data_IF_896752979779
#
_entry.id   IF_896752979779
#
_cell.length_a   1.000
_cell.length_b   1.000
_cell.length_c   1.000
_cell.angle_alpha   90.00
_cell.angle_beta   90.00
_cell.angle_gamma   90.00
#
_symmetry.space_group_name_H-M   'P 1'
#
loop_
_entity.id
_entity.type
_entity.pdbx_description
1 polymer ?
#
# COMPACT_ATOMS: atom_id res chain seq x y z
N UNK A 1 -43.12 8.78 -44.41
CA UNK A 1 -42.15 8.25 -43.47
C UNK A 1 -42.46 8.56 -42.62
N UNK A 2 -42.84 7.53 -41.40
CA UNK A 2 -43.13 7.86 -40.20
C UNK A 2 -41.76 7.49 -38.98
N UNK A 3 -41.06 8.49 -38.61
CA UNK A 3 -40.41 7.96 -37.35
C UNK A 3 -40.83 7.68 -36.34
N UNK A 4 -40.95 6.02 -36.27
CA UNK A 4 -41.04 5.49 -34.51
C UNK A 4 -40.12 6.08 -33.96
N UNK A 5 -40.66 6.86 -32.80
CA UNK A 5 -40.02 6.89 -31.34
C UNK A 5 -39.80 5.76 -31.01
N UNK A 6 -38.66 4.85 -30.54
CA UNK A 6 -38.16 3.92 -29.79
C UNK A 6 -38.61 4.30 -28.15
N UNK A 7 -39.43 3.26 -27.25
CA UNK A 7 -39.59 3.84 -26.24
C UNK A 7 -38.13 4.32 -25.23
N UNK A 8 -37.96 5.66 -24.69
CA UNK A 8 -37.40 6.16 -23.81
C UNK A 8 -36.76 4.70 -22.74
N UNK A 9 -35.64 4.22 -23.38
CA UNK A 9 -35.34 3.66 -22.12
C UNK A 9 -35.00 4.01 -20.96
N UNK A 10 -35.12 3.48 -19.38
CA UNK A 10 -35.31 3.92 -18.47
C UNK A 10 -33.88 4.34 -17.94
N UNK A 11 -33.29 5.89 -17.80
CA UNK A 11 -32.17 5.76 -17.27
C UNK A 11 -31.33 5.10 -16.83
N UNK A 12 -30.36 4.76 -16.65
CA UNK A 12 -29.96 3.79 -16.27
C UNK A 12 -29.47 4.17 -14.32
N UNK A 13 -29.52 3.25 -13.64
CA UNK A 13 -29.99 3.14 -12.23
C UNK A 13 -28.64 4.41 -11.63
N UNK A 14 -28.72 5.69 -10.88
CA UNK A 14 -27.66 6.07 -10.56
C UNK A 14 -27.23 5.42 -9.51
N UNK A 15 -26.07 4.94 -10.33
CA UNK A 15 -24.83 4.43 -8.96
C UNK A 15 -24.94 5.36 -8.03
N UNK A 16 -25.41 5.01 -6.87
CA UNK A 16 -25.05 5.88 -5.82
C UNK A 16 -23.66 5.33 -5.52
N UNK A 17 -22.86 6.65 -5.72
CA UNK A 17 -21.35 7.11 -5.07
C UNK A 17 -21.32 7.11 -4.15
N UNK A 18 -21.04 6.10 -3.62
CA UNK A 18 -20.68 5.32 -2.06
C UNK A 18 -19.46 6.03 -2.38
N UNK A 19 -19.57 7.68 -0.77
CA UNK A 19 -18.59 8.39 -0.66
C UNK A 19 -17.45 7.43 0.54
N UNK A 20 -18.05 6.37 1.02
CA UNK A 20 -17.56 5.62 1.86
C UNK A 20 -16.11 4.92 1.20
N UNK A 21 -14.81 4.62 1.88
CA UNK A 21 -14.58 4.01 1.62
C UNK A 21 -14.91 2.82 2.24
N UNK A 22 -14.51 1.78 1.43
CA UNK A 22 -14.97 -0.14 1.28
C UNK A 22 -13.55 -0.27 2.81
N UNK A 23 -14.38 -1.38 3.20
CA UNK A 23 -13.79 -2.00 4.52
C UNK A 23 -12.17 -2.78 4.39
N UNK A 24 -12.28 -2.82 2.84
CA UNK A 24 -10.66 -3.37 2.06
C UNK A 24 -9.83 -2.41 1.70
N UNK A 25 -9.91 -1.34 1.65
CA UNK A 25 -9.31 -0.15 1.03
C UNK A 25 -9.04 0.44 2.25
N UNK A 26 -9.77 0.55 3.93
CA UNK A 26 -8.99 0.67 4.62
C UNK A 26 -7.97 -0.55 5.48
N UNK A 27 -8.64 -1.02 5.26
CA UNK A 27 -7.53 -2.19 5.88
C UNK A 27 -6.80 -2.46 4.89
N UNK A 28 -6.16 -2.52 3.85
CA UNK A 28 -5.28 -2.64 3.16
C UNK A 28 -4.48 -1.30 3.05
N UNK A 29 -5.23 -0.15 3.67
CA UNK A 29 -4.37 1.13 3.65
C UNK A 29 -3.79 0.90 5.08
N UNK A 30 -4.36 0.71 6.23
CA UNK A 30 -3.83 0.59 7.82
C UNK A 30 -2.90 -0.53 7.42
N UNK A 31 -2.80 -1.18 7.26
CA UNK A 31 -2.21 -2.60 7.24
C UNK A 31 -0.57 -2.17 6.16
N UNK A 32 -0.64 -1.24 5.11
CA UNK A 32 0.07 -0.97 4.60
C UNK A 32 0.55 -0.24 5.46
N UNK A 33 0.11 0.99 5.86
CA UNK A 33 0.51 2.00 7.14
C UNK A 33 1.75 1.04 8.32
N UNK A 34 1.31 0.33 8.95
CA UNK A 34 1.77 -0.50 10.00
C UNK A 34 3.19 -1.64 9.15
N UNK A 35 2.91 -1.78 7.82
CA UNK A 35 4.16 -2.36 7.17
C UNK A 35 5.22 -1.74 7.30
N UNK A 36 4.82 -0.09 6.70
CA UNK A 36 5.99 1.04 6.17
C UNK A 36 6.50 1.25 7.80
N UNK A 37 5.67 1.41 8.87
CA UNK A 37 6.17 1.34 10.17
C UNK A 37 7.34 0.58 10.51
N UNK A 38 6.90 -0.81 10.33
CA UNK A 38 7.79 -1.90 10.36
C UNK A 38 9.08 -2.03 9.62
N UNK A 39 9.02 -1.23 8.64
CA UNK A 39 10.60 -0.97 7.89
C UNK A 39 11.36 0.23 8.12
N UNK A 40 10.24 1.49 9.23
CA UNK A 40 11.26 2.12 10.02
C UNK A 40 12.18 1.78 10.60
N UNK A 41 11.71 0.69 11.67
CA UNK A 41 12.22 0.28 12.95
C UNK A 41 13.55 -0.53 12.11
N UNK A 42 13.60 -1.05 11.09
CA UNK A 42 14.67 -1.61 10.38
C UNK A 42 15.59 -0.98 9.44
N UNK A 43 14.90 -0.19 9.37
CA UNK A 43 16.04 0.82 8.84
C UNK A 43 16.76 1.49 9.86
N UNK A 44 16.22 2.17 11.10
CA UNK A 44 16.59 2.32 12.04
C UNK A 44 17.84 1.64 12.82
N UNK A 45 17.25 0.00 12.82
CA UNK A 45 18.27 -0.75 13.28
C UNK A 45 19.84 -1.14 12.41
N UNK A 46 19.19 -1.27 10.94
CA UNK A 46 20.46 -1.33 10.30
C UNK A 46 21.40 0.07 10.06
N UNK A 47 20.81 1.07 10.22
CA UNK A 47 21.81 2.18 10.42
C UNK A 47 22.39 2.28 11.79
N UNK A 48 21.81 1.97 12.82
CA UNK A 48 22.10 1.82 13.97
C UNK A 48 23.46 0.95 13.97
N UNK A 49 23.21 -0.23 13.66
CA UNK A 49 24.39 -1.31 12.93
C UNK A 49 25.50 -1.16 12.55
N UNK A 50 25.14 0.00 11.14
CA UNK A 50 26.16 0.52 10.40
C UNK A 50 27.14 1.38 11.19
N UNK A 51 26.69 2.04 12.48
CA UNK A 51 27.18 3.45 12.83
C UNK A 51 28.26 2.73 14.28
N UNK A 52 27.70 1.10 14.61
CA UNK A 52 28.22 0.26 15.49
C UNK A 52 29.23 -0.35 14.93
N UNK A 53 29.29 -0.77 13.52
CA UNK A 53 30.37 -1.44 13.04
C UNK A 53 31.70 -0.69 12.46
N UNK A 54 31.40 0.75 11.90
CA UNK A 54 32.39 1.60 11.94
C UNK A 54 33.21 2.20 13.14
N UNK A 55 32.46 2.18 13.95
CA UNK A 55 33.05 2.68 15.42
C UNK A 55 34.15 1.71 16.09
N UNK A 56 33.56 0.52 16.10
CA UNK A 56 33.98 -0.84 16.81
C UNK A 56 35.02 -1.52 15.91
N UNK A 57 35.11 -1.27 14.58
CA UNK A 57 36.10 -1.67 13.65
C UNK A 57 37.55 -2.10 14.35
N UNK A 58 37.85 -2.85 14.87
CA UNK A 58 39.29 -3.02 14.86
C UNK A 58 39.95 -4.51 14.07
N UNK A 59 40.88 -3.66 13.77
CA UNK A 59 41.50 -4.74 12.45
C UNK A 59 42.65 -5.60 13.02
N UNK A 60 41.96 -6.04 14.66
CA UNK A 60 42.89 -6.93 15.53
C UNK A 60 42.14 -7.90 15.98
N UNK A 61 41.16 -7.94 15.51
CA UNK A 61 39.60 -9.00 16.19
C UNK A 61 39.46 -9.68 14.37
N UNK A 62 39.43 -10.81 14.56
CA UNK A 62 38.88 -11.85 13.31
C UNK A 62 37.00 -11.74 13.31
N UNK A 63 37.11 -10.97 13.36
CA UNK A 63 35.26 -10.59 12.83
C UNK A 63 35.21 -10.78 11.49
N UNK A 64 34.05 -11.18 10.68
CA UNK A 64 33.73 -10.87 9.40
C UNK A 64 33.00 -9.69 9.32
N UNK A 65 34.00 -8.46 9.33
CA UNK A 65 33.26 -7.70 9.67
C UNK A 65 32.74 -6.90 8.12
N UNK A 66 32.95 -7.39 6.73
CA UNK A 66 32.21 -7.34 5.90
C UNK A 66 31.59 -7.99 5.95
N UNK A 67 30.91 -8.80 6.08
CA UNK A 67 29.52 -10.05 6.56
C UNK A 67 28.76 -9.18 6.89
N UNK A 68 29.20 -8.80 8.17
CA UNK A 68 28.35 -7.58 9.51
C UNK A 68 27.27 -6.16 8.55
N UNK A 69 28.48 -5.87 7.58
CA UNK A 69 28.18 -4.52 6.89
C UNK A 69 27.35 -4.99 6.08
N UNK A 70 27.54 -6.02 5.29
CA UNK A 70 26.60 -6.43 3.94
C UNK A 70 25.32 -6.81 4.57
N UNK A 71 24.92 -7.24 5.83
CA UNK A 71 24.01 -7.90 6.22
C UNK A 71 22.56 -6.26 6.78
N UNK A 72 23.93 -5.41 7.54
CA UNK A 72 23.33 -4.67 8.10
C UNK A 72 22.63 -3.36 6.61
N UNK A 73 23.57 -3.58 5.91
CA UNK A 73 23.20 -2.37 4.24
C UNK A 73 22.02 -3.11 4.02
N UNK A 74 21.89 -4.59 3.71
CA UNK A 74 20.73 -5.27 2.80
C UNK A 74 19.39 -4.94 4.22
N UNK A 75 19.76 -4.98 5.42
CA UNK A 75 18.22 -4.72 6.26
C UNK A 75 18.15 -2.95 6.19
N UNK A 76 19.17 -2.38 6.08
CA UNK A 76 18.35 -0.69 6.14
C UNK A 76 17.80 -0.60 4.23
N UNK A 77 18.68 -1.06 3.32
CA UNK A 77 17.38 -1.21 1.87
C UNK A 77 16.35 -1.81 2.03
N UNK A 78 16.22 -2.87 2.95
CA UNK A 78 15.05 -3.52 2.77
C UNK A 78 13.65 -2.58 3.34
N UNK A 79 14.30 -2.02 4.79
CA UNK A 79 13.67 -1.30 5.48
C UNK A 79 13.00 0.09 4.72
N UNK A 80 13.91 0.54 3.67
CA UNK A 80 14.10 1.75 3.17
C UNK A 80 12.62 1.76 2.26
N UNK A 81 13.03 0.15 1.55
CA UNK A 81 11.89 -0.23 0.28
C UNK A 81 10.77 -0.19 0.95
N UNK A 82 10.07 -1.26 1.89
CA UNK A 82 8.72 -1.06 3.38
C UNK A 82 8.34 0.53 3.54
N UNK A 83 9.20 1.30 4.02
CA UNK A 83 9.13 2.11 3.93
C UNK A 83 8.40 3.37 2.81
N UNK A 84 8.88 3.13 1.43
CA UNK A 84 8.56 3.90 0.63
C UNK A 84 7.37 3.16 -0.24
N UNK A 85 7.49 1.58 -0.26
CA UNK A 85 6.41 1.08 -1.24
C UNK A 85 5.22 0.89 -0.08
N UNK A 86 5.66 0.35 1.08
CA UNK A 86 4.22 0.37 1.80
C UNK A 86 3.10 2.02 2.74
N UNK A 87 4.59 2.25 3.70
CA UNK A 87 4.16 3.96 4.20
C UNK A 87 3.42 4.56 3.71
N UNK A 88 4.60 4.99 2.24
CA UNK A 88 4.21 6.02 1.56
C UNK A 88 2.67 5.76 0.50
N UNK A 89 3.35 4.56 -0.03
CA UNK A 89 1.96 3.92 -0.83
C UNK A 89 0.72 3.85 -0.16
N UNK A 90 0.41 3.60 1.49
CA UNK A 90 -0.71 3.33 1.95
C UNK A 90 -0.92 4.78 1.78
N UNK A 91 -0.32 5.63 2.60
CA UNK A 91 -1.27 7.37 2.57
C UNK A 91 -1.02 7.32 1.03
N UNK A 92 -0.91 6.52 0.07
CA UNK A 92 -1.61 7.84 -1.41
C UNK A 92 -2.89 6.52 -1.66
N UNK A 93 -2.59 5.41 -1.40
CA UNK A 93 -3.98 4.20 -0.76
C UNK A 93 -5.46 5.34 -0.71
N UNK A 94 -4.88 5.33 0.51
CA UNK A 94 -5.95 5.93 1.31
C UNK A 94 -6.60 7.72 1.17
N UNK A 95 -5.56 8.36 0.60
CA UNK A 95 -6.15 9.04 -0.08
C UNK A 95 -6.32 9.09 -2.08
N UNK A 96 -7.05 7.90 -1.99
CA UNK A 96 -7.86 7.41 -3.40
C UNK A 96 -6.36 7.58 -4.76
N UNK A 97 -5.48 6.99 -4.86
CA UNK A 97 -4.31 7.55 -5.76
C UNK A 97 -3.95 6.37 -6.07
N UNK A 98 -4.59 6.17 -7.54
CA UNK A 98 -3.62 4.66 -8.27
C UNK A 98 -2.57 4.41 -7.78
N UNK A 99 -1.43 5.50 -8.21
CA UNK A 99 -0.09 4.81 -7.60
C UNK A 99 -0.20 4.51 -6.88
N UNK A 100 -0.65 4.41 -5.49
CA UNK A 100 -0.66 4.16 -3.92
C UNK A 100 -1.32 2.25 -4.31
N UNK A 101 -1.91 2.39 -4.72
CA UNK A 101 -2.23 0.55 -5.14
C UNK A 101 -1.07 -0.06 -5.92
N UNK A 102 -0.74 0.38 -6.73
CA UNK A 102 0.63 -0.27 -7.51
C UNK A 102 1.82 -0.54 -6.98
N UNK A 103 1.89 0.92 -5.64
CA UNK A 103 3.00 0.70 -4.75
C UNK A 103 3.44 -0.35 -3.38
N UNK A 104 1.71 0.07 -3.25
CA UNK A 104 1.40 -1.16 -2.35
C UNK A 104 1.09 -2.57 -2.47
N UNK A 105 0.89 -2.98 -4.01
CA UNK A 105 0.95 -4.29 -4.39
C UNK A 105 2.44 -4.67 -4.50
N UNK A 106 3.03 -3.90 -5.25
CA UNK A 106 4.54 -4.02 -5.27
C UNK A 106 5.32 -4.06 -3.98
N UNK A 107 5.25 -3.50 -2.87
CA UNK A 107 5.72 -3.43 -2.18
C UNK A 107 5.68 -4.74 -0.96
N UNK A 108 4.59 -5.26 -1.26
CA UNK A 108 3.61 -6.35 -1.11
C UNK A 108 4.21 -7.71 -1.27
N UNK A 109 4.50 -7.74 -2.60
CA UNK A 109 4.64 -8.52 -3.44
C UNK A 109 6.45 -9.12 -3.10
N UNK A 110 6.84 -7.96 -3.05
CA UNK A 110 8.97 -7.41 -2.95
C UNK A 110 8.86 -8.05 -1.26
N UNK A 111 8.15 -7.70 -0.62
CA UNK A 111 8.10 -8.14 0.80
C UNK A 111 8.06 -9.33 1.20
N UNK A 112 6.98 -10.26 0.53
CA UNK A 112 6.82 -11.57 0.48
C UNK A 112 8.06 -12.42 0.12
N UNK A 113 8.54 -11.93 -0.88
CA UNK A 113 9.76 -12.76 -1.39
C UNK A 113 10.94 -12.97 -0.27
N UNK A 114 10.98 -11.68 0.18
CA UNK A 114 12.02 -10.88 1.05
C UNK A 114 11.89 -12.04 2.22
N UNK A 115 10.78 -12.07 2.87
CA UNK A 115 10.24 -12.86 4.06
C UNK A 115 11.15 -14.52 3.88
N UNK A 116 10.29 -14.84 2.74
CA UNK A 116 10.44 -16.49 2.43
C UNK A 116 12.08 -16.86 2.50
N UNK A 117 12.97 -15.69 2.15
CA UNK A 117 14.10 -16.53 2.25
C UNK A 117 14.38 -17.14 4.04
N UNK A 118 14.49 -16.41 4.91
CA UNK A 118 14.88 -16.45 5.88
C UNK A 118 14.28 -17.57 6.39
N UNK A 119 12.80 -17.17 6.40
CA UNK A 119 11.78 -18.88 6.99
C UNK A 119 12.11 -20.17 6.76
N UNK A 120 13.37 -20.26 5.54
CA UNK A 120 14.32 -21.66 5.07
C UNK A 120 15.58 -21.76 5.77
N UNK A 121 16.19 -20.26 6.18
CA UNK A 121 17.91 -20.47 6.57
C UNK A 121 17.61 -20.42 8.40
N UNK A 122 16.66 -19.14 8.59
CA UNK A 122 17.02 -18.76 9.92
C UNK A 122 16.22 -19.95 11.02
N UNK A 123 17.51 -20.37 12.39
CA UNK A 123 16.80 -21.53 12.95
C UNK A 123 15.94 -21.31 14.46
N UNK A 124 16.31 -19.77 14.48
CA UNK A 124 15.32 -19.17 15.76
C UNK A 124 13.86 -19.37 15.64
N UNK A 125 13.40 -19.83 16.41
CA UNK A 125 11.79 -19.56 16.17
C UNK A 125 11.03 -18.73 15.82
N UNK A 126 11.64 -17.91 17.10
CA UNK A 126 10.97 -16.38 17.85
C UNK A 126 11.32 -15.46 15.94
N UNK A 127 12.49 -15.73 15.59
CA UNK A 127 12.82 -14.74 14.59
C UNK A 127 12.28 -15.54 12.77
N UNK A 128 12.23 -16.89 13.00
CA UNK A 128 11.08 -17.74 11.79
C UNK A 128 9.76 -16.90 12.34
N UNK A 129 9.35 -17.12 13.60
CA UNK A 129 7.65 -16.53 13.40
C UNK A 129 7.64 -15.04 12.93
N UNK A 130 8.34 -14.04 13.11
CA UNK A 130 8.21 -13.05 12.99
C UNK A 130 8.36 -12.79 10.97
N UNK A 131 9.10 -13.31 10.77
CA UNK A 131 9.06 -13.57 9.03
C UNK A 131 8.04 -14.28 8.65
N UNK A 132 7.32 -15.21 9.37
CA UNK A 132 6.05 -15.92 8.79
C UNK A 132 5.03 -14.94 9.31
N UNK A 133 5.03 -13.95 10.20
CA UNK A 133 3.54 -13.13 10.37
C UNK A 133 3.82 -11.84 9.05
N UNK A 134 5.06 -11.68 9.39
CA UNK A 134 4.98 -10.52 8.25
C UNK A 134 4.63 -11.00 6.62
N UNK A 135 4.96 -12.00 6.50
CA UNK A 135 5.05 -12.64 4.93
C UNK A 135 3.44 -12.70 5.00
N UNK A 136 2.90 -13.91 5.81
CA UNK A 136 1.45 -13.27 6.03
C UNK A 136 0.65 -11.79 6.06
N UNK A 137 1.36 -11.21 6.49
CA UNK A 137 0.48 -9.87 7.06
C UNK A 137 0.88 -8.99 5.35
N UNK A 138 2.20 -9.12 4.59
CA UNK A 138 1.74 -8.33 3.10
C UNK A 138 1.07 -9.43 2.07
N UNK A 139 1.14 -10.71 2.45
CA UNK A 139 -0.34 -11.50 1.53
C UNK A 139 -1.69 -11.04 1.67
N UNK A 140 -1.74 -10.17 3.01
CA UNK A 140 -3.28 -9.79 3.57
C UNK A 140 -2.98 -8.65 3.00
N UNK A 141 -2.25 -7.85 2.29
CA UNK A 141 -2.38 -6.61 1.95
C UNK A 141 -2.51 -6.78 0.92
N UNK A 142 -1.31 -7.95 -0.08
CA UNK A 142 -1.89 -7.78 -2.00
C UNK A 142 -3.60 -8.42 -1.79
N UNK A 143 -4.40 -9.02 -0.74
CA UNK A 143 -5.64 -9.79 -1.38
C UNK A 143 -5.93 -9.03 -1.18
N UNK A 144 -6.01 -7.87 0.21
CA UNK A 144 -7.15 -7.02 0.44
C UNK A 144 -6.99 -5.46 -0.69
N UNK A 145 -5.57 -4.99 -1.22
CA UNK A 145 -5.58 -4.18 -1.99
C UNK A 145 -6.06 -4.40 -3.88
N UNK A 146 -5.92 -5.91 -4.18
CA UNK A 146 -6.47 -6.41 -5.21
C UNK A 146 -8.14 -6.80 -5.70
N UNK A 147 -8.34 -6.26 -4.36
CA UNK A 147 -10.30 -6.45 -4.57
C UNK A 147 -10.51 -5.72 -5.61
N UNK A 148 -11.53 -5.87 -6.47
CA UNK A 148 -12.50 -5.37 -7.12
C UNK A 148 -13.15 -4.12 -6.42
N UNK A 149 -13.27 -4.10 -5.34
CA UNK A 149 -13.93 -3.28 -4.82
C UNK A 149 -12.89 -1.85 -4.55
N UNK A 150 -11.87 -2.05 -4.24
CA UNK A 150 -10.86 -1.37 -3.87
C UNK A 150 -10.31 -0.40 -5.35
N UNK A 151 -10.22 -1.26 -5.80
CA UNK A 151 -10.41 -0.16 -7.45
C UNK A 151 -11.35 0.07 -7.93
N UNK A 152 -12.61 -0.13 -8.26
CA UNK A 152 -13.55 0.92 -8.06
C UNK A 152 -13.45 2.03 -7.48
N UNK A 153 -13.51 1.81 -6.57
CA UNK A 153 -13.30 3.01 -5.18
C UNK A 153 -12.60 3.96 -5.47
N UNK A 154 -10.93 3.68 -6.10
CA UNK A 154 -10.59 4.74 -6.58
C UNK A 154 -10.62 5.31 -8.04
N UNK A 155 -11.41 5.10 -8.61
CA UNK A 155 -12.14 5.41 -10.29
C UNK A 155 -13.59 5.99 -9.65
N UNK A 156 -14.27 5.75 -8.53
CA UNK A 156 -15.31 6.55 -8.41
C UNK A 156 -14.60 8.11 -8.25
N UNK A 157 -13.50 8.54 -7.56
CA UNK A 157 -12.98 9.97 -7.68
C UNK A 157 -12.88 11.20 -8.86
N UNK A 158 -12.22 9.87 -9.64
CA UNK A 158 -12.16 10.51 -10.97
C UNK A 158 -13.40 10.90 -11.92
N UNK A 159 -14.21 10.06 -11.70
CA UNK A 159 -15.28 10.12 -12.12
C UNK A 159 -16.54 11.23 -11.61
N UNK A 160 -16.36 11.19 -10.30
CA UNK A 160 -16.67 12.52 -9.16
C UNK A 160 -15.98 13.74 -9.55
N UNK A 161 -15.04 13.64 -10.01
CA UNK A 161 -14.29 15.30 -10.70
C UNK A 161 -14.83 15.47 -11.63
N UNK A 162 -15.01 14.78 -13.27
CA UNK A 162 -15.56 14.97 -14.07
C UNK A 162 -16.73 14.69 -15.13
N UNK A 163 -18.16 14.49 -13.24
CA UNK A 163 -19.58 15.64 -13.72
C UNK A 163 -19.44 16.97 -13.39
N UNK A 164 -19.55 17.87 -14.64
CA UNK A 164 -20.03 19.09 -14.29
C UNK A 164 -20.74 19.65 -13.20
N UNK A 165 -20.58 19.90 -11.69
CA UNK A 165 -21.63 20.61 -11.29
C UNK A 165 -22.98 21.29 -11.79
N UNK A 166 -24.16 20.47 -12.72
CA UNK A 166 -25.26 20.63 -12.85
C UNK A 166 -26.07 20.97 -11.58
N UNK A 167 -25.87 21.99 -11.02
CA UNK A 167 -27.00 22.85 -10.27
C UNK A 167 -27.95 23.04 -11.29
N UNK A 168 -29.09 22.17 -10.91
CA UNK A 168 -30.14 22.43 -11.39
C UNK A 168 -30.39 23.91 -10.72
N UNK A 169 -30.19 24.76 -11.64
CA UNK A 169 -30.85 26.30 -11.53
C UNK A 169 -32.11 25.98 -11.53
N UNK A 170 -32.82 26.18 -10.10
CA UNK A 170 -34.92 26.32 -10.15
C UNK A 170 -34.87 27.22 -11.09
N UNK A 171 -35.47 27.17 -11.90
CA UNK A 171 -36.36 28.57 -12.50
C UNK A 171 -37.42 29.05 -11.53
N UNK A 172 -37.05 29.86 -11.13
CA UNK A 172 -37.37 30.63 -9.87
C UNK A 172 -38.93 31.11 -10.88
N UNK A 173 -39.94 30.85 -10.53
CA UNK A 173 -41.16 31.35 -11.33
C UNK A 173 -41.32 32.59 -11.57
N UNK A 174 -41.24 33.77 -12.29
CA UNK A 174 -41.57 34.87 -11.94
C UNK A 174 -43.25 35.30 -11.34
N UNK A 175 -42.75 35.31 -9.85
CA UNK A 175 -44.50 35.80 -9.42
C UNK A 175 -44.70 37.28 -10.34
N UNK A 176 -46.21 36.86 -10.84
CA UNK A 176 -46.83 38.21 -11.15
C UNK A 176 -48.08 38.52 -10.38
#
# INVERSE_FOLDING_TARGET
>A
MNIQHGPQGFPPPRRRIDSSPPASALVAGICALLGGLVGFVWVQMGLSGLWVVEEIRDPKVDIDWDGRQLENQLELGIGAVFVVLLGLGGVLLLARRAAGLTMVTVGSGLGFFACVGPLIVEDDLLLKGVHAGLAVGCVLILVTALLPATDHWIESRKNAQLMPVHTPRSPVPPYN
#
